data_IF_688248844309
#
_entry.id   IF_688248844309
#
_cell.length_a   1.000
_cell.length_b   1.000
_cell.length_c   1.000
_cell.angle_alpha   90.00
_cell.angle_beta   90.00
_cell.angle_gamma   90.00
#
_symmetry.space_group_name_H-M   'P 1'
#
loop_
_entity.id
_entity.type
_entity.pdbx_description
1 polymer ?
#
# COMPACT_ATOMS: atom_id res chain seq x y z
N UNK A 1 -34.56 -22.75 -16.34
CA UNK A 1 -34.73 -22.23 -16.06
C UNK A 1 -34.13 -21.71 -15.51
N UNK A 2 -33.78 -21.67 -15.78
CA UNK A 2 -33.24 -21.16 -15.10
C UNK A 2 -32.58 -21.10 -14.75
N UNK A 3 -32.25 -20.99 -14.79
CA UNK A 3 -32.35 -20.09 -14.23
C UNK A 3 -31.52 -19.86 -13.86
N UNK A 4 -31.45 -20.37 -13.75
CA UNK A 4 -30.73 -19.34 -13.48
C UNK A 4 -29.80 -18.92 -13.10
N UNK A 5 -29.87 -19.54 -13.40
CA UNK A 5 -29.63 -19.19 -13.05
C UNK A 5 -29.00 -19.10 -12.44
N UNK A 6 -28.87 -19.59 -12.87
CA UNK A 6 -28.54 -18.63 -12.28
C UNK A 6 -27.95 -18.49 -11.62
N UNK A 7 -28.12 -18.89 -12.33
CA UNK A 7 -27.37 -18.05 -11.80
C UNK A 7 -27.15 -17.60 -11.64
N UNK A 8 -27.05 -18.14 -11.98
CA UNK A 8 -26.97 -17.50 -11.50
C UNK A 8 -26.39 -16.56 -11.35
N UNK A 9 -26.06 -17.18 -11.39
CA UNK A 9 -26.34 -15.84 -10.97
C UNK A 9 -25.96 -15.90 -10.75
N UNK A 10 -25.42 -16.89 -11.00
CA UNK A 10 -25.83 -15.33 -10.27
C UNK A 10 -25.43 -15.07 -10.22
N UNK A 11 -25.17 -15.03 -10.39
CA UNK A 11 -24.83 -14.11 -10.14
C UNK A 11 -24.72 -13.68 -9.96
N UNK A 12 -24.37 -14.01 -10.11
CA UNK A 12 -24.72 -13.09 -9.51
C UNK A 12 -24.74 -12.72 -8.72
N UNK A 13 -24.10 -12.73 -9.19
CA UNK A 13 -24.28 -11.64 -8.97
C UNK A 13 -24.15 -11.45 -8.16
N UNK A 14 -23.70 -11.91 -8.61
CA UNK A 14 -23.41 -10.91 -8.00
C UNK A 14 -23.23 -11.01 -7.80
N UNK A 15 -22.65 -10.99 -7.48
CA UNK A 15 -22.61 -10.44 -7.47
C UNK A 15 -22.41 -10.21 -6.87
N UNK A 16 -22.41 -10.16 -6.74
CA UNK A 16 -22.02 -9.79 -6.14
C UNK A 16 -21.52 -10.15 -5.78
N UNK A 17 -20.92 -10.38 -5.70
CA UNK A 17 -20.48 -10.62 -5.20
C UNK A 17 -19.85 -10.89 -5.86
N UNK A 18 -19.37 -11.32 -6.00
CA UNK A 18 -18.99 -11.39 -6.37
C UNK A 18 -18.59 -10.86 -7.35
N UNK A 19 -18.49 -11.38 -8.48
CA UNK A 19 -17.65 -10.27 -8.74
C UNK A 19 -17.01 -9.21 -7.96
N UNK A 20 -17.15 -9.47 -7.26
CA UNK A 20 -16.41 -8.85 -6.35
C UNK A 20 -15.06 -9.42 -6.09
N UNK A 21 -13.95 -10.29 -6.55
CA UNK A 21 -12.44 -10.60 -6.47
C UNK A 21 -12.25 -10.08 -8.07
N UNK A 22 -13.46 -9.70 -8.84
CA UNK A 22 -12.81 -9.46 -10.02
C UNK A 22 -13.06 -7.88 -9.56
N UNK A 23 -13.33 -7.32 -9.08
CA UNK A 23 -13.58 -6.09 -8.55
C UNK A 23 -12.81 -5.36 -7.26
N UNK A 24 -11.83 -6.33 -7.25
CA UNK A 24 -10.63 -5.50 -6.48
C UNK A 24 -9.92 -4.98 -7.28
N UNK A 25 -9.56 -3.61 -6.37
CA UNK A 25 -8.96 -2.73 -6.79
C UNK A 25 -7.56 -2.61 -7.08
N UNK A 26 -6.87 -2.23 -8.16
CA UNK A 26 -5.41 -2.19 -8.16
C UNK A 26 -4.50 -1.73 -6.75
N UNK A 27 -5.13 -0.79 -6.40
CA UNK A 27 -4.47 -0.20 -4.68
C UNK A 27 -4.47 -1.33 -3.83
N UNK A 28 -6.15 -1.98 -3.65
CA UNK A 28 -6.28 -2.63 -3.02
C UNK A 28 -4.86 -3.90 -3.00
N UNK A 29 -5.17 -4.64 -4.27
CA UNK A 29 -3.62 -5.48 -4.65
C UNK A 29 -2.66 -5.38 -4.05
N UNK A 30 -2.17 -3.96 -4.00
CA UNK A 30 -0.79 -3.28 -3.96
C UNK A 30 -0.81 -3.39 -1.76
N UNK A 31 -1.71 -3.21 -1.64
CA UNK A 31 -1.45 -3.06 -0.50
C UNK A 31 -1.70 -5.03 0.15
N UNK A 32 -2.25 -5.50 -0.39
CA UNK A 32 -2.16 -7.25 -0.19
C UNK A 32 -0.81 -7.81 -0.76
N UNK A 33 -0.39 -7.39 -1.33
CA UNK A 33 0.88 -7.64 -1.94
C UNK A 33 2.05 -6.80 -0.59
N UNK A 34 1.70 -6.10 -0.06
CA UNK A 34 3.01 -5.58 0.65
C UNK A 34 2.59 -6.13 2.17
N UNK A 35 1.59 -6.29 2.73
CA UNK A 35 1.40 -7.12 3.92
C UNK A 35 1.70 -8.67 3.89
N UNK A 36 2.04 -8.68 2.97
CA UNK A 36 2.85 -10.36 2.96
C UNK A 36 3.98 -10.16 3.31
N UNK A 37 5.00 -8.83 3.56
CA UNK A 37 6.23 -8.93 4.39
C UNK A 37 6.17 -8.28 5.76
N UNK A 38 5.31 -8.41 5.95
CA UNK A 38 5.25 -7.52 7.52
C UNK A 38 5.64 -8.64 8.36
N UNK A 39 6.54 -8.39 9.08
CA UNK A 39 7.61 -9.02 10.18
C UNK A 39 8.84 -9.27 9.64
N UNK A 40 9.32 -8.58 8.36
CA UNK A 40 9.99 -8.90 8.10
C UNK A 40 11.10 -7.55 8.23
N UNK A 41 12.67 -7.50 8.26
CA UNK A 41 13.11 -6.68 9.03
C UNK A 41 13.44 -5.19 7.91
N UNK A 42 13.80 -3.84 9.04
CA UNK A 42 14.10 -2.95 8.46
C UNK A 42 15.57 -3.60 7.75
N UNK A 43 16.08 -2.27 6.83
CA UNK A 43 17.49 -2.31 6.69
C UNK A 43 18.03 -0.90 5.89
N UNK A 44 18.63 0.22 6.93
CA UNK A 44 18.67 1.21 6.26
C UNK A 44 19.35 0.90 4.56
N UNK A 45 19.11 1.82 3.39
CA UNK A 45 19.63 1.44 1.94
C UNK A 45 19.10 0.00 1.82
N UNK A 46 18.80 -0.43 2.24
CA UNK A 46 17.77 -2.44 1.60
C UNK A 46 16.94 -1.71 0.42
N UNK A 47 16.52 -2.45 -0.18
CA UNK A 47 15.30 -2.64 -1.10
C UNK A 47 14.78 -4.35 -1.18
N UNK A 48 15.29 -5.10 -0.13
CA UNK A 48 14.55 -6.52 -0.48
C UNK A 48 13.35 -6.63 1.07
N UNK A 49 12.11 -7.06 0.28
CA UNK A 49 11.22 -6.75 0.87
C UNK A 49 11.57 -8.10 1.90
N UNK A 50 12.17 -9.33 1.82
CA UNK A 50 12.84 -10.23 2.52
C UNK A 50 13.77 -10.54 3.45
N UNK A 51 14.90 -9.62 2.76
CA UNK A 51 16.03 -9.63 3.45
C UNK A 51 16.70 -8.08 4.47
N UNK A 52 15.47 -6.82 4.28
CA UNK A 52 15.85 -6.08 4.81
C UNK A 52 15.33 -4.75 3.75
N UNK A 53 14.64 -3.96 4.12
CA UNK A 53 14.41 -2.63 3.11
C UNK A 53 14.32 -1.64 4.12
N UNK A 54 14.37 -0.70 3.30
CA UNK A 54 14.78 0.94 4.52
C UNK A 54 13.05 1.42 3.88
N UNK A 55 12.13 2.08 4.20
CA UNK A 55 11.09 2.86 3.71
C UNK A 55 11.10 3.32 2.47
N UNK A 56 11.88 3.66 1.82
CA UNK A 56 11.55 3.75 0.46
C UNK A 56 11.74 2.92 -0.23
N UNK A 57 12.83 1.95 -0.18
CA UNK A 57 12.78 0.54 -0.63
C UNK A 57 11.83 -0.26 -0.06
N UNK A 58 10.97 0.19 0.44
CA UNK A 58 9.91 -0.96 0.50
C UNK A 58 8.64 -0.66 -0.39
N UNK A 59 8.49 0.72 -0.33
CA UNK A 59 7.46 1.28 -1.37
C UNK A 59 8.27 1.08 -2.70
N UNK A 60 9.07 1.10 -2.99
CA UNK A 60 9.53 1.41 -4.11
C UNK A 60 9.52 -0.51 -4.52
N UNK A 61 9.75 -1.41 -3.85
CA UNK A 61 10.37 -2.63 -4.22
C UNK A 61 8.86 -3.27 -4.49
N UNK A 62 7.73 -2.70 -3.47
CA UNK A 62 6.38 -3.17 -3.55
C UNK A 62 5.94 -3.14 -4.88
N UNK A 63 5.84 -1.54 -5.31
CA UNK A 63 5.35 -1.10 -6.77
C UNK A 63 5.78 -1.58 -7.74
N UNK A 64 7.21 -1.53 -7.43
CA UNK A 64 7.57 -2.69 -8.54
C UNK A 64 7.00 -3.84 -9.08
N UNK A 65 6.71 -4.59 -8.33
CA UNK A 65 5.70 -5.69 -8.51
C UNK A 65 4.54 -5.33 -10.02
N UNK A 66 4.21 -4.24 -9.70
CA UNK A 66 2.95 -3.72 -10.52
C UNK A 66 3.38 -2.78 -11.47
N UNK A 67 4.41 -3.05 -11.91
CA UNK A 67 5.17 -2.45 -12.90
C UNK A 67 5.51 -0.66 -13.09
N UNK A 68 5.86 0.23 -11.58
CA UNK A 68 5.48 1.33 -11.12
C UNK A 68 7.06 1.40 -10.92
N UNK A 69 8.13 2.33 -11.02
CA UNK A 69 9.78 2.09 -11.04
C UNK A 69 9.56 3.71 -10.29
N UNK A 70 9.89 3.76 -9.11
CA UNK A 70 9.86 4.51 -8.05
C UNK A 70 11.48 4.80 -7.59
N UNK A 71 11.81 6.07 -7.11
CA UNK A 71 12.99 6.06 -7.28
C UNK A 71 13.56 5.91 -5.95
N UNK A 72 14.90 5.31 -5.26
CA UNK A 72 15.01 4.93 -3.92
C UNK A 72 15.47 6.27 -2.84
N UNK A 73 14.28 7.00 -2.67
CA UNK A 73 14.41 8.31 -1.90
C UNK A 73 13.05 8.53 -1.27
N UNK A 74 12.90 8.79 -0.18
CA UNK A 74 11.58 9.45 0.14
C UNK A 74 11.26 11.01 -0.59
N UNK A 75 12.29 11.30 -0.51
CA UNK A 75 11.90 12.81 -0.85
C UNK A 75 11.78 12.92 -2.59
N UNK A 76 12.19 11.88 -3.03
CA UNK A 76 11.84 11.64 -4.41
C UNK A 76 10.50 11.04 -4.56
N UNK A 77 9.91 10.41 -4.02
CA UNK A 77 8.68 9.54 -3.83
C UNK A 77 7.92 10.53 -3.81
N UNK A 78 7.73 12.10 -3.15
CA UNK A 78 6.86 12.77 -2.92
C UNK A 78 6.41 13.35 -4.82
N UNK A 79 7.07 12.95 -5.73
CA UNK A 79 6.82 13.61 -6.81
C UNK A 79 6.33 12.37 -7.68
N UNK A 80 5.93 11.43 -7.19
CA UNK A 80 6.56 10.19 -8.28
C UNK A 80 4.78 10.32 -8.32
N UNK A 81 3.37 9.89 -9.97
CA UNK A 81 2.23 9.61 -9.87
C UNK A 81 1.22 11.25 -9.98
N UNK A 82 0.37 11.01 -9.39
CA UNK A 82 -0.74 12.00 -9.24
C UNK A 82 -1.12 12.20 -7.74
N UNK A 83 -0.76 13.76 -7.48
CA UNK A 83 -1.06 14.34 -6.45
C UNK A 83 -2.76 14.38 -5.96
N UNK A 84 -2.48 13.74 -4.77
CA UNK A 84 -3.89 13.48 -3.87
C UNK A 84 -4.16 14.71 -2.97
N UNK A 85 -5.21 15.66 -3.45
CA UNK A 85 -5.49 16.84 -3.02
C UNK A 85 -6.81 16.55 -1.67
N UNK A 86 -6.48 17.11 -0.95
CA UNK A 86 -7.25 17.41 0.61
C UNK A 86 -7.27 16.34 1.66
N UNK A 87 -6.01 16.20 1.58
CA UNK A 87 -5.38 15.29 3.03
C UNK A 87 -5.74 13.73 3.02
N UNK A 88 -5.84 12.84 4.34
CA UNK A 88 -5.83 11.93 4.43
C UNK A 88 -7.67 11.66 4.08
N UNK A 89 -8.35 12.26 3.86
CA UNK A 89 -9.71 11.85 3.73
C UNK A 89 -10.04 11.65 2.65
N UNK A 90 -8.81 11.64 1.30
CA UNK A 90 -8.86 11.46 -0.06
C UNK A 90 -8.24 10.69 -0.22
N UNK A 91 -7.25 9.76 0.87
CA UNK A 91 -6.47 8.68 0.31
C UNK A 91 -6.95 7.41 0.45
N UNK A 92 -6.37 6.94 -0.87
CA UNK A 92 -7.16 5.56 -1.04
C UNK A 92 -5.95 4.21 -0.94
N UNK A 93 -6.70 3.08 -0.58
CA UNK A 93 -5.31 2.05 -0.44
C UNK A 93 -4.88 1.60 -1.50
N UNK A 94 -3.27 2.02 -1.25
CA UNK A 94 -2.23 1.70 -2.44
C UNK A 94 -1.50 3.04 -2.33
N UNK A 95 -2.00 4.44 -2.18
CA UNK A 95 -1.22 5.69 -2.16
C UNK A 95 -0.49 5.81 -1.16
N UNK A 96 0.44 6.27 -1.83
CA UNK A 96 1.86 6.65 -0.74
C UNK A 96 1.91 7.89 0.19
N UNK A 97 1.70 7.78 0.88
CA UNK A 97 1.74 8.81 2.09
C UNK A 97 3.07 9.25 2.52
N UNK A 98 3.69 10.60 2.15
CA UNK A 98 5.35 10.71 2.54
C UNK A 98 5.06 12.19 3.47
N UNK A 99 6.37 11.70 4.26
CA UNK A 99 6.36 12.08 5.20
C UNK A 99 7.74 12.82 5.27
N UNK A 100 8.37 13.46 6.43
CA UNK A 100 9.99 14.53 6.42
C UNK A 100 10.06 13.00 6.33
N UNK A 101 11.31 12.92 5.66
CA UNK A 101 12.39 11.85 6.10
C UNK A 101 11.56 10.28 5.80
N UNK A 102 10.52 9.88 5.16
CA UNK A 102 9.72 8.64 5.70
C UNK A 102 8.67 8.64 4.96
N UNK A 103 8.16 7.19 4.17
CA UNK A 103 6.75 7.26 3.18
C UNK A 103 6.53 5.73 3.77
N UNK A 104 5.45 5.78 3.42
CA UNK A 104 4.47 4.06 4.05
C UNK A 104 3.26 4.03 2.56
N UNK A 105 2.56 2.69 2.45
CA UNK A 105 0.86 2.67 1.65
C UNK A 105 0.14 2.23 2.51
N UNK A 106 -0.73 3.90 2.44
CA UNK A 106 -1.65 3.54 2.78
C UNK A 106 -2.80 2.60 2.54
N UNK A 107 -3.62 1.99 3.74
CA UNK A 107 -4.29 0.59 3.78
C UNK A 107 -5.51 0.83 3.71
N UNK A 108 -6.16 2.14 3.75
CA UNK A 108 -7.44 2.56 4.27
C UNK A 108 -7.73 2.59 5.96
N UNK A 109 -8.77 3.54 6.20
CA UNK A 109 -8.99 3.36 7.60
C UNK A 109 -8.18 4.12 8.40
N UNK A 110 -6.99 4.84 8.00
CA UNK A 110 -6.06 5.92 8.53
C UNK A 110 -4.92 4.68 8.96
N UNK A 111 -4.91 3.31 7.84
CA UNK A 111 -3.85 2.61 8.32
C UNK A 111 -2.68 2.71 7.55
N UNK A 112 -1.42 2.55 7.83
CA UNK A 112 -0.61 2.04 6.83
C UNK A 112 0.24 1.29 7.22
N UNK A 113 1.15 0.66 5.97
CA UNK A 113 2.15 -0.64 6.00
C UNK A 113 3.51 0.48 5.31
N UNK A 114 4.24 -0.10 6.09
CA UNK A 114 5.55 0.50 5.91
C UNK A 114 6.69 0.01 6.64
N UNK A 115 8.19 0.23 6.29
CA UNK A 115 9.44 -0.56 6.74
C UNK A 115 9.67 0.67 7.76
N UNK A 116 9.04 0.85 9.05
CA UNK A 116 9.21 1.80 9.92
C UNK A 116 10.82 2.13 10.54
N UNK A 117 11.22 1.06 11.18
CA UNK A 117 12.86 1.49 11.65
C UNK A 117 13.67 0.33 11.94
N UNK A 118 14.55 0.18 12.23
CA UNK A 118 15.47 -0.89 12.66
C UNK A 118 15.19 -1.60 13.92
N UNK A 119 14.74 -1.12 14.66
CA UNK A 119 13.74 -1.97 16.26
C UNK A 119 13.42 -3.36 15.37
N UNK A 120 13.76 -4.13 16.29
CA UNK A 120 12.85 -5.56 15.71
C UNK A 120 11.46 -5.38 16.26
N UNK A 121 10.81 -6.04 15.16
CA UNK A 121 9.37 -6.41 15.20
C UNK A 121 8.25 -6.88 16.61
N UNK A 122 7.84 -6.86 16.69
CA UNK A 122 6.90 -5.27 15.86
C UNK A 122 7.10 -3.51 16.16
N UNK A 123 7.79 -3.95 17.21
CA UNK A 123 8.30 -2.23 17.14
C UNK A 123 8.68 -1.59 15.98
N UNK A 124 9.92 -2.50 15.75
CA UNK A 124 10.41 -1.99 13.83
C UNK A 124 9.85 -3.30 12.65
N UNK A 125 10.38 -2.68 11.64
CA UNK A 125 10.89 -3.64 10.73
C UNK A 125 9.49 -3.37 9.59
N UNK A 126 9.23 -4.27 9.05
CA UNK A 126 8.24 -4.14 8.07
C UNK A 126 6.73 -4.15 8.71
N UNK A 127 5.81 -3.16 9.07
CA UNK A 127 5.05 -3.14 9.78
C UNK A 127 3.69 -2.57 9.61
N UNK A 128 1.99 -2.83 10.38
CA UNK A 128 1.16 -1.80 10.21
C UNK A 128 0.86 -1.02 11.60
N UNK A 129 1.09 0.29 10.64
CA UNK A 129 0.33 1.46 12.17
C UNK A 129 -0.72 2.16 12.06
N UNK A 130 -1.25 1.95 13.19
CA UNK A 130 -3.04 2.59 13.10
C UNK A 130 -3.11 4.01 12.73
N UNK A 131 -2.16 4.92 12.93
CA UNK A 131 -2.38 6.15 12.43
C UNK A 131 -1.80 6.74 11.66
N UNK A 132 -2.36 6.94 9.93
CA UNK A 132 -1.38 7.21 9.45
C UNK A 132 -1.09 8.67 9.73
N UNK A 133 -1.92 9.54 10.40
CA UNK A 133 -1.25 11.29 10.99
C UNK A 133 -0.62 11.07 11.82
N UNK A 134 0.54 10.45 12.33
CA UNK A 134 1.55 10.22 13.44
C UNK A 134 2.24 10.97 13.23
N UNK A 135 3.18 11.55 12.17
CA UNK A 135 3.38 12.50 11.60
C UNK A 135 2.98 13.46 10.79
N UNK A 136 3.73 14.65 10.47
CA UNK A 136 3.04 15.59 9.50
C UNK A 136 2.96 14.88 8.11
N UNK A 137 1.56 14.91 7.22
CA UNK A 137 1.64 14.15 6.17
C UNK A 137 2.22 15.70 5.30
N UNK A 138 3.44 14.84 4.45
CA UNK A 138 3.58 15.87 3.53
C UNK A 138 3.23 15.93 1.89
N UNK A 139 2.64 14.79 1.64
CA UNK A 139 2.24 14.65 0.23
C UNK A 139 1.01 13.28 0.06
N UNK A 140 0.49 13.23 -0.77
CA UNK A 140 0.05 11.98 -0.91
C UNK A 140 -0.05 11.31 -2.26
N UNK A 141 0.66 10.35 -2.46
CA UNK A 141 0.87 10.06 -4.26
C UNK A 141 -0.06 9.05 -4.84
N UNK A 142 -0.56 9.12 -6.04
CA UNK A 142 -1.28 7.60 -6.59
C UNK A 142 -0.86 7.33 -7.68
N UNK A 143 -0.33 5.82 -8.06
CA UNK A 143 0.53 5.42 -9.10
C UNK A 143 -0.79 4.61 -9.53
N UNK A 144 -1.66 3.88 -8.64
CA UNK A 144 -2.47 2.73 -9.21
C UNK A 144 -3.72 3.60 -9.49
#
# INVERSE_FOLDING_TARGET
LILMAAASVTMTTSGIETDTQAATSKGQQVVNYAKKFVGNKYKYGGTSLTKGADCSGFTMSVYKKFGKKLPHSSSGQRKVGKKVSGGIKKAKAGDIICYSGHVAIYMGKNKIVHASNSAKYPKGGIKISNNASYKKILAIRRLV
#
